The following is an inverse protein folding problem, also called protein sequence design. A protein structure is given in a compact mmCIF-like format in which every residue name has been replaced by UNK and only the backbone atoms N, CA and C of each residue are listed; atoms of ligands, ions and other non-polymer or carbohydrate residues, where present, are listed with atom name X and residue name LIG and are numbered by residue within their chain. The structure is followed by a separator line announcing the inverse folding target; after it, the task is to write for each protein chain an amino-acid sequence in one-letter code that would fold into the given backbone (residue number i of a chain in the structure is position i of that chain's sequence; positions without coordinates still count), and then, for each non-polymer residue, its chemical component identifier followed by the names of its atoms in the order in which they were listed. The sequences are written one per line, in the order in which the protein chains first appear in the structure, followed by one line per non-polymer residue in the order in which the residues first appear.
data_IF_793865762947
#
_entry.id   IF_793865762947
#
_cell.length_a   1.000
_cell.length_b   1.000
_cell.length_c   1.000
_cell.angle_alpha   90.00
_cell.angle_beta   90.00
_cell.angle_gamma   90.00
#
_symmetry.space_group_name_H-M   'P 1'
#
loop_
_entity.id
_entity.type
_entity.pdbx_description
1 polymer ?
#
# COMPACT_ATOMS: atom_id res chain seq x y z
N UNK A 1 -29.77 -16.54 -25.06
CA UNK A 1 -29.27 -17.94 -25.63
C UNK A 1 -30.57 -18.59 -25.50
N UNK A 2 -31.56 -18.67 -27.22
CA UNK A 2 -32.98 -18.96 -26.76
C UNK A 2 -33.40 -20.53 -26.59
N UNK A 3 -34.10 -20.57 -26.14
CA UNK A 3 -34.70 -21.86 -25.54
C UNK A 3 -35.03 -22.57 -26.69
N UNK A 4 -35.94 -22.26 -27.76
CA UNK A 4 -36.21 -22.60 -29.16
C UNK A 4 -35.50 -23.41 -29.57
N UNK A 5 -33.76 -22.92 -29.30
CA UNK A 5 -32.72 -23.66 -29.90
C UNK A 5 -32.20 -25.26 -29.67
N UNK A 6 -32.38 -25.03 -28.37
CA UNK A 6 -32.53 -26.70 -27.75
C UNK A 6 -33.97 -27.48 -27.82
N UNK A 7 -34.83 -26.91 -28.45
CA UNK A 7 -36.14 -27.89 -28.91
C UNK A 7 -36.17 -28.38 -30.13
N UNK A 8 -35.80 -27.45 -31.28
CA UNK A 8 -35.39 -28.03 -32.31
C UNK A 8 -34.28 -28.90 -32.71
N UNK A 9 -33.11 -29.50 -31.74
CA UNK A 9 -31.98 -30.37 -31.48
C UNK A 9 -32.19 -31.73 -31.40
N UNK A 10 -33.31 -31.59 -30.20
CA UNK A 10 -33.73 -32.52 -29.86
C UNK A 10 -34.97 -33.48 -30.33
N UNK A 11 -35.16 -32.47 -31.41
CA UNK A 11 -36.62 -33.28 -32.03
C UNK A 11 -35.69 -34.19 -33.63
N UNK A 12 -34.76 -33.45 -33.80
CA UNK A 12 -33.42 -34.01 -34.97
C UNK A 12 -32.97 -35.16 -34.82
N UNK A 13 -32.64 -35.26 -33.35
CA UNK A 13 -31.83 -36.76 -32.53
C UNK A 13 -32.72 -37.81 -32.71
N UNK A 14 -33.80 -37.65 -32.57
CA UNK A 14 -35.03 -38.58 -32.45
C UNK A 14 -35.44 -39.42 -33.73
N UNK A 15 -35.41 -38.53 -35.14
CA UNK A 15 -35.20 -39.63 -36.74
C UNK A 15 -34.24 -40.43 -36.65
N UNK A 16 -32.92 -39.86 -36.19
CA UNK A 16 -31.83 -41.20 -36.60
C UNK A 16 -31.46 -42.14 -35.63
N UNK A 17 -32.54 -42.67 -35.73
CA UNK A 17 -32.00 -44.42 -35.25
C UNK A 17 -30.97 -44.78 -34.16
N UNK A 18 -31.12 -43.58 -33.39
CA UNK A 18 -30.49 -43.68 -31.60
C UNK A 18 -31.28 -44.32 -30.88
N UNK A 19 -30.19 -45.57 -30.14
CA UNK A 19 -30.92 -46.19 -29.24
C UNK A 19 -31.45 -45.30 -28.20
N UNK A 20 -32.72 -45.60 -27.65
CA UNK A 20 -33.00 -44.52 -26.10
C UNK A 20 -32.44 -44.87 -25.12
N UNK A 21 -31.39 -45.85 -25.10
CA UNK A 21 -29.67 -46.22 -24.29
C UNK A 21 -29.25 -45.08 -24.21
N UNK A 22 -28.90 -44.67 -25.36
CA UNK A 22 -27.81 -43.61 -25.76
C UNK A 22 -28.43 -42.24 -25.64
N UNK A 23 -29.38 -41.79 -25.64
CA UNK A 23 -29.98 -40.47 -25.77
C UNK A 23 -30.24 -40.43 -24.17
N UNK A 24 -30.52 -41.48 -23.20
CA UNK A 24 -29.99 -41.31 -21.94
C UNK A 24 -28.80 -41.02 -21.13
N UNK A 25 -27.65 -41.55 -22.37
CA UNK A 25 -26.21 -41.71 -21.38
C UNK A 25 -25.91 -40.37 -22.07
N UNK A 26 -26.31 -39.79 -23.37
CA UNK A 26 -26.07 -38.22 -23.13
C UNK A 26 -26.35 -37.29 -22.79
N UNK A 27 -27.81 -37.66 -21.83
CA UNK A 27 -28.74 -36.70 -21.37
C UNK A 27 -27.78 -36.79 -19.63
N UNK A 28 -27.32 -37.77 -19.26
CA UNK A 28 -26.52 -37.98 -17.72
C UNK A 28 -25.31 -37.37 -17.90
N UNK A 29 -24.59 -37.39 -19.41
CA UNK A 29 -23.49 -37.16 -19.16
C UNK A 29 -23.69 -35.51 -19.18
N UNK A 30 -24.33 -34.75 -20.12
CA UNK A 30 -24.57 -33.40 -19.82
C UNK A 30 -24.98 -32.73 -18.22
N UNK A 31 -25.75 -33.72 -17.70
CA UNK A 31 -26.36 -33.82 -16.40
C UNK A 31 -24.68 -33.65 -15.43
N UNK A 32 -23.98 -34.50 -15.87
CA UNK A 32 -23.05 -34.66 -14.96
C UNK A 32 -21.81 -33.05 -15.15
N UNK A 33 -21.70 -33.00 -16.16
CA UNK A 33 -21.16 -32.00 -16.59
C UNK A 33 -21.25 -30.72 -16.09
N UNK A 34 -22.82 -30.29 -16.36
CA UNK A 34 -23.64 -29.15 -15.83
C UNK A 34 -23.53 -29.09 -14.23
N UNK A 35 -23.25 -30.29 -13.62
CA UNK A 35 -22.87 -30.47 -11.74
C UNK A 35 -21.58 -30.12 -12.14
N UNK A 36 -20.96 -30.36 -12.78
CA UNK A 36 -19.39 -30.13 -12.19
C UNK A 36 -18.63 -28.58 -12.96
N UNK A 37 -19.66 -27.90 -14.21
CA UNK A 37 -19.18 -26.81 -14.22
C UNK A 37 -19.73 -25.97 -12.85
N UNK A 38 -20.92 -26.17 -12.41
CA UNK A 38 -21.38 -25.44 -11.06
C UNK A 38 -20.30 -25.45 -10.14
N UNK A 39 -19.88 -26.07 -9.90
CA UNK A 39 -18.46 -26.09 -8.80
C UNK A 39 -17.31 -25.42 -8.91
N UNK A 40 -17.27 -25.13 -10.16
CA UNK A 40 -16.16 -23.60 -10.52
C UNK A 40 -15.94 -22.52 -10.14
N UNK A 41 -17.21 -22.18 -9.80
CA UNK A 41 -17.54 -20.84 -9.99
C UNK A 41 -17.80 -19.76 -8.64
N UNK A 42 -17.31 -20.80 -7.31
CA UNK A 42 -16.98 -20.17 -5.56
C UNK A 42 -15.72 -19.45 -6.43
N UNK A 43 -15.60 -18.26 -6.79
CA UNK A 43 -14.96 -17.23 -6.46
C UNK A 43 -14.68 -16.92 -5.18
N UNK A 44 -13.82 -17.67 -4.90
CA UNK A 44 -13.26 -17.30 -3.14
C UNK A 44 -13.00 -15.74 -3.31
N UNK A 45 -13.78 -14.50 -2.76
CA UNK A 45 -13.99 -13.29 -2.38
C UNK A 45 -12.76 -13.19 -1.55
N UNK A 46 -11.70 -12.97 -1.72
CA UNK A 46 -10.38 -12.29 -1.35
C UNK A 46 -10.38 -11.62 -0.23
N UNK A 47 -10.95 -11.48 0.83
CA UNK A 47 -10.98 -10.75 1.93
C UNK A 47 -10.02 -9.83 1.46
N UNK A 48 -10.07 -8.64 1.44
CA UNK A 48 -8.56 -7.49 1.36
C UNK A 48 -8.30 -7.25 3.16
N UNK A 49 -7.11 -7.72 3.24
CA UNK A 49 -6.58 -7.25 5.09
C UNK A 49 -6.88 -5.38 4.98
N UNK A 50 -7.52 -5.62 6.18
CA UNK A 50 -7.99 -4.07 6.72
C UNK A 50 -6.28 -3.35 6.98
N UNK A 51 -6.26 -2.15 7.02
CA UNK A 51 -5.20 -1.27 6.95
C UNK A 51 -5.08 -0.34 7.86
N UNK A 52 -4.51 0.29 8.86
CA UNK A 52 -4.73 1.20 9.75
C UNK A 52 -3.49 2.02 9.49
N UNK A 53 -3.43 3.07 9.23
CA UNK A 53 -2.15 4.41 9.04
C UNK A 53 -2.48 5.36 9.69
N UNK A 54 -1.19 5.24 10.75
CA UNK A 54 -0.66 5.87 11.78
C UNK A 54 -0.38 8.06 10.94
N UNK A 55 -0.75 8.84 11.42
CA UNK A 55 -0.24 9.95 11.14
C UNK A 55 1.50 9.73 11.07
N UNK A 56 2.41 10.34 10.24
CA UNK A 56 3.57 10.50 10.47
C UNK A 56 4.03 10.93 11.80
N UNK A 57 4.93 10.10 12.48
CA UNK A 57 5.89 10.94 13.94
C UNK A 57 7.12 12.04 13.20
N UNK A 58 6.77 13.13 13.86
CA UNK A 58 8.44 13.86 13.43
C UNK A 58 9.53 13.82 14.24
N UNK A 59 10.58 13.06 14.03
CA UNK A 59 11.74 12.79 14.55
C UNK A 59 12.84 13.27 14.34
N UNK A 60 13.50 14.28 15.03
CA UNK A 60 14.11 15.68 14.35
C UNK A 60 15.83 15.01 15.06
N UNK A 61 15.77 14.09 16.12
CA UNK A 61 17.18 13.61 16.49
C UNK A 61 17.41 14.63 17.60
N UNK A 62 18.11 14.78 18.86
CA UNK A 62 18.91 15.11 19.92
C UNK A 62 19.90 16.14 19.71
N UNK A 63 20.81 15.58 18.85
CA UNK A 63 22.11 15.76 18.32
C UNK A 63 21.96 16.47 17.03
N UNK A 64 22.81 17.96 17.32
CA UNK A 64 22.84 18.28 16.21
C UNK A 64 24.17 17.48 15.03
N UNK A 65 24.76 16.90 15.44
CA UNK A 65 25.68 16.03 14.75
C UNK A 65 25.72 15.15 14.28
N UNK A 66 24.72 14.10 14.78
CA UNK A 66 24.47 12.84 14.88
C UNK A 66 23.41 12.27 13.49
N UNK A 67 22.82 13.05 13.24
CA UNK A 67 21.69 13.16 12.46
C UNK A 67 20.44 12.61 13.51
N UNK A 68 19.31 12.42 12.39
CA UNK A 68 17.57 11.44 12.85
C UNK A 68 18.13 10.45 12.89
N UNK A 69 17.09 9.27 14.54
CA UNK A 69 17.49 8.03 14.29
C UNK A 69 15.92 7.52 14.18
N UNK A 70 16.00 6.78 13.78
CA UNK A 70 14.62 5.85 13.65
C UNK A 70 14.20 4.92 14.80
N UNK A 71 13.23 5.34 15.88
CA UNK A 71 13.07 4.52 17.11
C UNK A 71 12.89 3.68 16.67
N UNK A 72 12.51 2.58 15.33
CA UNK A 72 12.08 1.30 15.41
C UNK A 72 13.56 0.41 14.54
N UNK A 73 13.96 0.72 13.46
CA UNK A 73 14.51 0.38 12.98
C UNK A 73 16.59 0.46 13.14
N UNK A 74 16.59 1.66 13.91
CA UNK A 74 18.09 2.47 14.55
C UNK A 74 18.59 2.78 13.46
N UNK A 75 18.50 2.97 12.44
CA UNK A 75 18.80 3.13 11.31
C UNK A 75 18.99 5.13 11.12
N UNK A 76 19.83 5.34 10.96
CA UNK A 76 20.61 7.29 10.78
C UNK A 76 19.81 7.48 9.59
N UNK A 77 19.14 9.03 9.43
CA UNK A 77 18.89 9.80 8.54
C UNK A 77 19.36 11.30 8.63
N UNK A 78 20.07 11.62 7.76
CA UNK A 78 20.02 13.06 6.89
C UNK A 78 19.00 13.83 8.00
N UNK A 79 20.19 15.27 8.79
CA UNK A 79 18.88 15.67 9.54
C UNK A 79 18.62 16.95 8.67
N UNK A 80 17.24 17.68 8.51
CA UNK A 80 16.81 18.48 7.46
C UNK A 80 15.44 19.32 8.37
N UNK A 81 15.36 20.43 7.36
CA UNK A 81 13.96 21.43 8.11
C UNK A 81 13.13 20.53 7.89
N UNK A 82 11.73 20.64 8.63
CA UNK A 82 10.61 19.75 8.49
C UNK A 82 9.48 21.19 8.46
N UNK A 83 8.92 21.10 7.42
CA UNK A 83 7.87 22.19 6.84
C UNK A 83 7.10 21.62 7.85
N UNK A 84 6.67 23.24 8.14
CA UNK A 84 4.43 23.01 9.00
C UNK A 84 3.91 22.25 8.17
N UNK A 85 3.21 21.10 8.57
CA UNK A 85 2.11 20.74 7.91
C UNK A 85 2.57 19.74 6.84
N UNK A 86 3.86 19.14 6.67
CA UNK A 86 4.42 17.99 5.78
C UNK A 86 4.02 16.59 6.56
N UNK A 87 3.99 16.58 7.91
CA UNK A 87 3.58 15.46 8.87
C UNK A 87 2.01 15.22 8.07
N UNK A 88 0.79 15.80 7.27
CA UNK A 88 -0.14 15.80 6.94
C UNK A 88 -0.35 15.63 5.88
N UNK A 89 0.75 15.92 4.71
CA UNK A 89 0.89 15.69 3.35
C UNK A 89 1.46 14.48 3.33
N UNK A 90 2.20 14.33 3.95
CA UNK A 90 2.98 12.80 3.62
C UNK A 90 1.94 11.67 4.41
N UNK A 91 1.17 12.45 4.99
CA UNK A 91 0.16 11.02 6.10
C UNK A 91 -1.28 10.61 4.67
N UNK A 92 -1.78 11.85 4.00
CA UNK A 92 -2.69 11.89 3.08
C UNK A 92 -1.99 11.09 2.09
N UNK A 93 -0.42 11.47 1.60
CA UNK A 93 -0.47 11.24 0.30
C UNK A 93 -0.12 9.57 0.54
N UNK A 94 0.49 8.72 1.35
CA UNK A 94 0.60 7.55 1.46
C UNK A 94 -0.66 6.58 1.70
N UNK A 95 -1.98 7.30 2.21
CA UNK A 95 -2.90 7.00 2.01
C UNK A 95 -3.75 7.08 1.09
N UNK A 96 -3.84 7.64 -0.29
CA UNK A 96 -4.27 8.06 -1.36
C UNK A 96 -3.35 7.00 -2.25
N UNK A 97 -2.39 6.71 -2.22
CA UNK A 97 -1.57 5.41 -2.81
C UNK A 97 -1.98 4.13 -2.78
N UNK A 98 -1.70 3.91 -1.37
CA UNK A 98 -1.92 2.38 -0.81
C UNK A 98 -3.69 2.36 -1.20
N UNK A 99 -4.66 3.51 -1.05
CA UNK A 99 -5.82 2.86 -1.66
C UNK A 99 -5.89 2.85 -3.40
N UNK A 100 -4.89 3.49 -4.02
CA UNK A 100 -4.84 3.08 -5.54
C UNK A 100 -4.69 2.01 -6.00
N UNK A 101 -3.27 1.56 -4.40
CA UNK A 101 -2.80 -0.17 -4.96
C UNK A 101 -4.02 -0.88 -5.01
N UNK A 102 -4.95 -0.55 -4.37
CA UNK A 102 -6.30 -1.47 -3.92
C UNK A 102 -6.47 -2.93 -3.57
N UNK A 103 -4.98 -3.46 -2.92
CA UNK A 103 -4.95 -4.61 -1.76
C UNK A 103 -5.02 -4.51 -1.10
N UNK A 104 -5.58 -3.41 -0.52
CA UNK A 104 -5.88 -3.28 1.44
C UNK A 104 -7.04 -2.89 1.20
N UNK A 105 -7.63 -3.32 2.14
CA UNK A 105 -8.94 -1.83 2.71
C UNK A 105 -8.54 -0.71 3.64
N UNK A 106 -8.44 0.26 3.30
CA UNK A 106 -7.49 1.42 3.91
C UNK A 106 -8.21 2.14 4.72
N UNK A 107 -8.22 2.22 6.26
CA UNK A 107 -9.23 2.69 6.73
C UNK A 107 -8.91 4.51 7.12
N UNK A 108 -9.90 4.98 6.82
CA UNK A 108 -10.58 6.47 6.85
C UNK A 108 -9.29 6.96 7.48
N UNK A 109 -8.27 7.97 7.48
CA UNK A 109 -7.55 8.65 8.42
C UNK A 109 -8.01 9.54 9.51
N UNK A 110 -9.34 10.01 9.08
CA UNK A 110 -10.29 10.61 10.19
C UNK A 110 -10.52 9.72 11.39
N UNK A 111 -10.98 8.74 11.23
CA UNK A 111 -11.18 7.27 12.03
C UNK A 111 -10.11 7.27 13.00
N UNK A 112 -8.78 7.03 12.35
CA UNK A 112 -7.32 6.89 13.04
C UNK A 112 -6.87 8.22 14.40
N UNK A 113 -7.56 9.61 13.50
CA UNK A 113 -6.56 11.16 14.11
C UNK A 113 -7.89 10.98 15.42
N UNK A 114 -9.55 10.57 15.23
CA UNK A 114 -10.37 10.53 16.35
C UNK A 114 -9.90 9.30 17.42
N UNK A 115 -9.37 8.57 17.31
CA UNK A 115 -9.03 6.74 18.13
C UNK A 115 -8.12 7.66 18.71
N UNK A 116 -6.82 8.46 18.05
CA UNK A 116 -5.80 8.39 18.53
C UNK A 116 -6.23 9.92 19.65
N UNK A 117 -6.80 10.31 19.05
CA UNK A 117 -6.99 12.00 20.23
C UNK A 117 -7.84 11.52 22.13
N UNK A 118 -8.32 10.30 22.07
CA UNK A 118 -8.67 9.51 23.42
C UNK A 118 -7.67 8.76 24.05
N UNK A 119 -5.71 9.37 23.62
CA UNK A 119 -4.94 8.45 23.96
C UNK A 119 -3.94 9.33 24.50
N UNK A 120 -3.59 9.25 25.90
CA UNK A 120 -2.86 10.62 26.41
C UNK A 120 -1.15 10.52 24.91
N UNK A 121 -0.75 11.61 25.01
CA UNK A 121 0.03 11.46 23.23
C UNK A 121 1.43 11.35 24.30
N UNK A 122 1.79 11.41 25.37
CA UNK A 122 3.17 11.40 26.38
C UNK A 122 3.26 9.91 26.17
N UNK A 123 1.89 9.05 26.79
CA UNK A 123 2.20 7.60 26.88
C UNK A 123 2.28 6.93 26.15
N UNK A 124 1.24 7.43 24.48
CA UNK A 124 1.33 6.79 23.62
C UNK A 124 2.63 7.03 23.05
N UNK A 125 3.41 7.85 22.62
CA UNK A 125 4.88 8.26 22.35
C UNK A 125 5.73 7.52 23.07
N UNK A 126 5.67 7.51 24.50
CA UNK A 126 6.78 6.56 25.05
C UNK A 126 6.90 4.90 25.22
N UNK A 127 5.58 4.31 24.51
CA UNK A 127 5.49 2.96 23.97
C UNK A 127 4.98 2.92 22.85
N UNK A 128 5.33 3.55 21.65
CA UNK A 128 4.52 3.94 20.55
C UNK A 128 4.27 2.52 20.23
N UNK A 129 5.24 1.51 20.18
CA UNK A 129 4.67 0.45 19.19
C UNK A 129 3.75 -0.61 20.16
N UNK A 130 3.77 -0.45 21.44
CA UNK A 130 2.45 -1.06 21.84
C UNK A 130 1.31 -0.97 22.32
N UNK A 131 1.72 0.67 22.10
CA UNK A 131 0.12 1.83 22.01
C UNK A 131 -0.57 1.72 20.31
N UNK A 132 0.74 1.71 19.27
CA UNK A 132 -0.17 1.49 17.57
C UNK A 132 -1.06 0.37 17.51
N UNK A 133 0.16 -1.14 18.05
CA UNK A 133 -0.68 -2.06 18.04
C UNK A 133 -2.02 -2.31 18.74
N UNK A 134 -2.08 -1.86 19.73
CA UNK A 134 -3.32 -2.08 20.55
C UNK A 134 -4.23 -0.98 20.04
N UNK A 135 -4.27 0.53 19.50
CA UNK A 135 -4.89 1.06 18.72
C UNK A 135 -5.52 0.10 17.32
N UNK A 136 -4.84 -0.30 16.63
CA UNK A 136 -5.26 -0.91 15.56
C UNK A 136 -6.33 -2.41 15.71
N UNK A 137 -5.72 -2.50 17.15
CA UNK A 137 -6.93 -3.72 17.30
C UNK A 137 -7.94 -3.38 18.08
N UNK A 138 -7.79 -2.09 18.63
CA UNK A 138 -9.25 -1.31 18.66
C UNK A 138 -9.91 -1.31 17.72
N UNK A 139 -9.41 -0.99 16.62
CA UNK A 139 -9.94 -0.52 15.38
C UNK A 139 -10.39 -1.33 14.28
N UNK A 140 -9.91 -3.17 14.45
CA UNK A 140 -10.54 -4.08 14.08
C UNK A 140 -9.49 -3.56 12.59
N UNK A 141 -8.11 -3.45 12.77
CA UNK A 141 -7.77 -3.80 11.68
C UNK A 141 -6.64 -4.80 11.33
N UNK A 142 -6.00 -5.52 10.46
CA UNK A 142 -5.36 -6.79 10.17
C UNK A 142 -3.53 -5.97 10.32
N UNK A 143 -3.59 -4.90 9.66
CA UNK A 143 -2.41 -4.41 9.77
C UNK A 143 -2.26 -2.98 9.76
N UNK A 144 -1.29 -2.11 10.27
CA UNK A 144 -1.05 -1.12 11.24
C UNK A 144 -0.12 -0.24 10.21
N UNK A 145 0.37 1.08 10.01
CA UNK A 145 1.75 1.27 9.56
C UNK A 145 2.04 2.52 10.60
N UNK A 146 3.78 2.36 11.01
CA UNK A 146 4.26 3.52 11.64
C UNK A 146 4.83 4.25 11.05
N UNK A 147 4.85 5.55 10.66
CA UNK A 147 5.79 6.58 9.95
C UNK A 147 6.01 7.39 10.90
N UNK A 148 8.28 7.44 10.49
CA UNK A 148 8.54 8.55 11.03
C UNK A 148 8.95 9.98 9.52
N UNK A 149 8.91 11.07 9.84
CA UNK A 149 9.19 12.18 9.22
C UNK A 149 10.63 12.68 9.47
N UNK A 150 11.79 12.22 8.76
CA UNK A 150 13.30 13.15 9.22
C UNK A 150 13.69 14.47 8.81
N UNK A 151 12.80 14.73 7.66
CA UNK A 151 13.49 16.14 6.79
C UNK A 151 12.63 16.11 5.45
N UNK A 152 12.07 17.10 5.23
CA UNK A 152 11.10 17.64 4.16
C UNK A 152 11.08 19.10 4.35
N UNK A 153 11.99 19.40 3.30
CA UNK A 153 12.79 20.90 2.78
C UNK A 153 12.46 21.23 1.22
N UNK A 154 11.54 22.06 1.32
CA UNK A 154 11.40 22.79 -0.28
C UNK A 154 12.49 23.29 -0.83
N UNK A 155 12.51 23.07 -2.28
CA UNK A 155 13.57 23.18 -2.77
C UNK A 155 13.03 25.46 -2.91
N UNK A 156 14.40 25.58 -3.25
CA UNK A 156 14.23 27.57 -3.12
C UNK A 156 15.13 27.40 -4.91
N UNK A 157 13.99 28.28 -5.54
CA UNK A 157 14.17 28.46 -7.15
C UNK A 157 13.10 27.76 -7.94
N UNK A 158 13.13 27.93 -8.93
CA UNK A 158 11.97 27.32 -10.35
C UNK A 158 12.16 25.99 -10.53
N UNK A 159 11.26 25.29 -11.46
CA UNK A 159 11.43 23.72 -11.78
C UNK A 159 12.58 24.27 -12.65
N UNK A 160 13.26 24.33 -13.57
CA UNK A 160 13.84 24.64 -14.43
C UNK A 160 15.46 25.11 -13.93
N UNK A 161 15.51 25.77 -12.75
CA UNK A 161 16.99 26.31 -12.14
C UNK A 161 16.75 26.41 -10.67
N UNK A 162 16.85 25.28 -9.29
CA UNK A 162 16.98 25.59 -8.16
C UNK A 162 18.51 25.52 -7.04
N UNK A 163 18.19 26.80 -6.43
CA UNK A 163 19.62 26.92 -5.45
C UNK A 163 19.82 26.23 -4.72
N UNK A 164 18.89 25.59 -3.82
CA UNK A 164 19.13 24.93 -3.27
C UNK A 164 17.62 23.56 -3.71
N UNK A 165 17.77 22.23 -3.80
CA UNK A 165 16.94 21.56 -4.86
C UNK A 165 16.32 20.79 -3.20
N UNK A 166 15.20 20.49 -3.55
CA UNK A 166 13.94 19.56 -2.39
C UNK A 166 14.99 18.38 -1.85
N UNK A 167 14.67 17.89 -0.19
CA UNK A 167 15.24 16.83 0.30
C UNK A 167 14.26 16.20 1.18
N UNK A 168 14.05 15.05 1.09
CA UNK A 168 13.30 14.50 2.05
C UNK A 168 13.42 13.21 2.51
N UNK A 169 13.44 13.24 4.02
CA UNK A 169 13.37 11.36 4.01
C UNK A 169 12.50 11.33 5.39
N UNK A 170 12.47 10.10 4.61
CA UNK A 170 11.23 9.11 5.63
C UNK A 170 11.14 7.65 5.77
N UNK A 171 10.40 6.90 6.70
CA UNK A 171 10.58 5.73 6.77
C UNK A 171 9.32 5.34 7.00
N UNK A 172 8.51 3.99 6.70
CA UNK A 172 7.26 3.64 7.15
C UNK A 172 7.81 1.71 7.94
N UNK A 173 7.15 1.46 8.41
CA UNK A 173 6.66 -0.09 9.20
C UNK A 173 5.64 -0.45 9.06
N UNK A 174 5.44 -1.26 9.03
CA UNK A 174 4.09 -2.19 8.80
C UNK A 174 4.18 -3.20 9.79
N UNK A 175 3.78 -3.58 10.66
CA UNK A 175 3.21 -4.34 11.69
C UNK A 175 1.75 -5.27 11.31
N UNK A 176 1.62 -6.28 11.53
CA UNK A 176 0.72 -7.15 11.59
C UNK A 176 0.10 -7.61 12.96
N UNK A 177 -1.15 -7.13 13.15
CA UNK A 177 -1.92 -6.65 14.38
C UNK A 177 -2.08 -8.11 15.52
N UNK A 178 -1.89 -9.25 14.51
CA UNK A 178 -2.46 -10.56 15.12
C UNK A 178 -1.59 -11.10 16.52
N UNK A 179 -0.11 -10.83 15.79
CA UNK A 179 1.25 -10.65 16.73
C UNK A 179 2.41 -10.31 16.95
N UNK A 180 1.55 -8.65 16.34
CA UNK A 180 2.83 -7.50 16.78
C UNK A 180 4.17 -7.22 15.79
N UNK A 181 4.10 -8.31 14.74
CA UNK A 181 5.23 -8.27 13.78
C UNK A 181 5.55 -7.47 12.87
N UNK A 182 6.80 -6.64 12.90
CA UNK A 182 7.43 -6.28 11.79
C UNK A 182 6.78 -6.99 10.45
N UNK A 183 6.29 -6.87 9.39
CA UNK A 183 6.29 -8.08 8.14
C UNK A 183 7.11 -6.94 7.41
N UNK A 184 6.97 -5.87 7.03
CA UNK A 184 7.68 -4.76 6.15
C UNK A 184 8.46 -3.52 6.40
N UNK A 185 9.21 -3.39 5.74
CA UNK A 185 9.91 -1.64 5.98
C UNK A 185 10.16 -1.41 4.48
N UNK A 186 9.95 0.23 4.58
CA UNK A 186 9.90 0.89 3.59
C UNK A 186 10.81 2.35 3.66
N UNK A 187 11.62 2.71 2.72
CA UNK A 187 12.65 3.64 3.48
C UNK A 187 13.16 4.74 2.04
N UNK A 188 12.89 6.08 2.03
CA UNK A 188 13.07 6.92 1.34
C UNK A 188 13.96 8.28 2.11
N UNK A 189 14.97 8.47 1.63
CA UNK A 189 16.15 9.55 2.00
C UNK A 189 16.55 10.04 0.46
N UNK A 190 16.20 11.24 0.01
CA UNK A 190 17.11 12.07 -1.07
C UNK A 190 16.74 13.37 -1.03
N UNK A 191 17.93 13.72 -1.13
CA UNK A 191 18.48 15.39 -1.98
C UNK A 191 18.29 14.82 -3.36
N UNK A 192 17.30 15.95 -4.05
CA UNK A 192 17.52 15.99 -5.41
C UNK A 192 18.79 16.77 -6.36
N UNK A 193 19.68 15.64 -6.66
CA UNK A 193 20.79 16.25 -7.31
C UNK A 193 20.87 16.47 -8.75
N UNK A 194 21.35 17.73 -10.07
CA UNK A 194 21.51 17.85 -10.78
C UNK A 194 21.67 16.74 -11.51
N UNK A 195 21.69 16.90 -12.83
CA UNK A 195 22.09 15.39 -13.92
C UNK A 195 23.28 15.92 -14.03
N UNK A 196 23.71 16.58 -13.82
CA UNK A 196 25.75 16.83 -14.10
C UNK A 196 26.02 16.11 -13.20
N UNK A 197 25.36 15.64 -11.80
CA UNK A 197 26.40 15.24 -11.07
C UNK A 197 26.29 13.77 -10.96
N UNK A 198 24.91 13.28 -11.61
CA UNK A 198 24.81 11.77 -11.61
C UNK A 198 23.60 11.34 -12.95
N UNK A 199 25.16 10.77 -13.83
CA UNK A 199 24.69 10.52 -14.79
C UNK A 199 24.09 9.09 -15.11
N UNK A 200 24.09 8.42 -13.67
CA UNK A 200 23.40 6.77 -13.79
C UNK A 200 22.36 6.87 -12.97
N UNK A 201 21.48 8.13 -13.00
CA UNK A 201 20.12 8.07 -12.65
C UNK A 201 19.44 8.85 -13.51
N UNK A 202 19.96 8.99 -14.92
CA UNK A 202 19.12 9.51 -15.90
C UNK A 202 18.05 9.58 -15.97
N UNK A 203 17.71 7.64 -16.21
CA UNK A 203 16.90 7.57 -16.58
C UNK A 203 15.00 7.50 -15.32
N UNK A 204 15.71 7.99 -13.92
CA UNK A 204 15.07 8.31 -12.97
C UNK A 204 14.49 9.81 -12.73
N UNK A 205 15.49 10.75 -13.56
CA UNK A 205 15.51 12.39 -13.46
C UNK A 205 14.16 12.32 -14.80
N UNK A 206 14.57 11.64 -15.97
CA UNK A 206 13.89 12.09 -17.17
C UNK A 206 12.13 11.83 -16.91
N UNK A 207 12.05 10.43 -16.31
CA UNK A 207 11.06 9.64 -15.30
C UNK A 207 10.26 11.30 -14.68
N UNK A 208 10.58 12.06 -14.07
CA UNK A 208 10.24 13.05 -13.04
C UNK A 208 10.08 14.36 -14.20
N UNK A 209 10.41 14.43 -15.62
CA UNK A 209 10.01 15.52 -16.31
C UNK A 209 10.92 16.42 -16.38
N UNK A 210 12.25 15.95 -16.09
CA UNK A 210 14.03 16.84 -16.33
C UNK A 210 13.39 18.33 -15.39
N UNK A 211 13.00 18.32 -14.62
CA UNK A 211 12.75 19.16 -13.90
C UNK A 211 13.05 19.06 -11.86
N UNK A 212 13.28 20.25 -11.93
CA UNK A 212 13.36 20.48 -10.04
C UNK A 212 11.78 19.80 -9.36
N UNK A 213 11.96 19.21 -8.69
CA UNK A 213 10.78 18.60 -7.97
C UNK A 213 10.34 19.72 -6.96
N UNK A 214 9.27 19.88 -6.08
CA UNK A 214 8.83 20.40 -4.92
C UNK A 214 8.70 18.94 -3.73
N UNK A 215 9.49 19.55 -2.54
CA UNK A 215 9.48 18.58 -1.67
C UNK A 215 7.87 17.44 -1.39
N UNK A 216 6.83 17.87 -1.82
CA UNK A 216 5.72 16.92 -2.13
C UNK A 216 5.75 15.94 -3.45
N UNK A 217 6.50 16.57 -4.39
CA UNK A 217 6.31 15.86 -5.69
C UNK A 217 7.59 14.93 -5.36
N UNK A 218 8.36 15.38 -4.71
CA UNK A 218 9.65 14.35 -3.99
C UNK A 218 9.09 13.31 -3.17
N UNK A 219 8.79 13.14 -2.33
CA UNK A 219 7.99 12.54 -1.54
C UNK A 219 6.98 11.80 -2.10
N UNK A 220 6.01 12.38 -2.91
CA UNK A 220 5.08 11.46 -3.95
C UNK A 220 5.78 10.20 -4.49
N UNK A 221 7.32 10.55 -5.11
CA UNK A 221 8.05 9.61 -5.71
C UNK A 221 8.92 8.60 -4.79
N UNK A 222 8.89 9.25 -3.77
CA UNK A 222 9.58 8.22 -2.62
C UNK A 222 8.69 7.04 -2.23
N UNK A 223 7.59 7.49 -1.68
CA UNK A 223 5.90 6.62 -1.61
C UNK A 223 6.15 5.51 -2.76
N UNK A 224 6.07 5.97 -4.22
CA UNK A 224 5.74 5.19 -4.87
C UNK A 224 7.30 4.06 -5.41
N UNK A 225 8.24 4.70 -5.09
CA UNK A 225 9.48 3.60 -5.11
C UNK A 225 9.35 2.68 -4.24
N UNK A 226 8.54 2.76 -2.84
CA UNK A 226 8.71 2.29 -1.58
C UNK A 226 7.62 0.95 -1.91
N UNK A 227 6.28 1.34 -2.27
CA UNK A 227 5.43 0.66 -2.79
C UNK A 227 5.27 -0.41 -3.80
N UNK A 228 6.17 -0.19 -4.46
CA UNK A 228 6.57 -1.30 -5.58
C UNK A 228 7.11 -2.23 -4.90
N UNK A 229 7.70 -2.57 -3.69
CA UNK A 229 8.20 -3.66 -3.08
C UNK A 229 7.84 -3.62 -1.93
N UNK A 230 6.52 -3.38 -1.50
CA UNK A 230 5.64 -4.02 -0.63
C UNK A 230 4.97 -5.03 -1.03
N UNK A 231 5.24 -6.34 -0.14
CA UNK A 231 4.93 -7.78 -0.59
C UNK A 231 3.01 -7.75 -0.86
N UNK A 232 3.00 -8.80 -2.08
CA UNK A 232 1.53 -9.24 -1.30
C UNK A 232 0.53 -9.43 -0.52
N UNK A 233 -0.46 -8.92 -0.26
CA UNK A 233 -1.24 -9.58 1.63
C UNK A 233 -1.42 -10.95 1.81
N UNK A 234 -0.94 -11.84 1.03
CA UNK A 234 -0.56 -13.05 1.63
C UNK A 234 0.77 -13.56 1.24
N UNK A 235 2.00 -12.90 1.29
CA UNK A 235 3.29 -13.15 1.73
C UNK A 235 3.00 -12.10 3.14
N UNK A 236 2.83 -11.15 3.67
CA UNK A 236 2.26 -10.61 4.91
C UNK A 236 1.82 -11.82 5.69
N UNK A 237 1.02 -12.65 5.62
CA UNK A 237 0.78 -13.41 6.54
C UNK A 237 1.45 -14.67 6.94
N UNK A 238 2.30 -15.07 5.61
CA UNK A 238 3.29 -16.04 6.36
C UNK A 238 4.66 -16.07 6.94
N UNK A 239 4.81 -14.48 6.79
CA UNK A 239 5.82 -13.90 7.87
C UNK A 239 5.74 -13.80 9.30
#
# INVERSE_FOLDING_TARGET
MNLEFLYGLGFRILKSGFSRAMVRLVLLLALILGLTLSWSLEAKTEMKPSLAILPFFIERGEDPGRGAICPICKRVYSRGEILSGSKNTLTRLLQQKMEAIGTFKVLPIEKMEEAISHWDKKQFEEKLIPSSIQLGKELNADLIIVGFLFRFEERIGSPIGAEKPASVGFDIHLFRLRDGIEVWRGRFDETQRPLSENLFKIGSFFRRKASWLTAEELASVGVDEMLKRLPAPQELEEK
#
